data_IF_884958817250
#
_entry.id   IF_884958817250
#
_cell.length_a   1.000
_cell.length_b   1.000
_cell.length_c   1.000
_cell.angle_alpha   90.00
_cell.angle_beta   90.00
_cell.angle_gamma   90.00
#
_symmetry.space_group_name_H-M   'P 1'
#
loop_
_entity.id
_entity.type
_entity.pdbx_description
1 polymer ?
#
# COMPACT_ATOMS: atom_id res chain seq x y z
N UNK A 1 -0.32 -3.29 -29.07
CA UNK A 1 1.10 -2.70 -28.19
C UNK A 1 1.50 -3.67 -27.73
N UNK A 2 2.72 -3.92 -27.81
CA UNK A 2 3.65 -4.78 -26.57
C UNK A 2 4.05 -4.11 -25.88
N UNK A 3 4.27 -4.77 -24.41
CA UNK A 3 5.02 -4.26 -23.17
C UNK A 3 6.11 -3.50 -23.23
N UNK A 4 7.07 -4.56 -24.35
CA UNK A 4 8.59 -4.24 -24.53
C UNK A 4 8.17 -3.22 -25.13
N UNK A 5 7.06 -2.54 -26.65
CA UNK A 5 7.28 -1.44 -27.23
C UNK A 5 7.06 -0.04 -26.00
N UNK A 6 5.79 -0.37 -25.34
CA UNK A 6 5.78 0.64 -24.10
C UNK A 6 7.43 1.13 -23.61
N UNK A 7 7.83 0.05 -23.02
CA UNK A 7 9.09 0.41 -22.12
C UNK A 7 9.67 0.87 -23.12
N UNK A 8 10.32 0.69 -24.45
CA UNK A 8 11.61 1.22 -25.51
C UNK A 8 11.05 2.87 -25.75
N UNK A 9 9.41 2.88 -25.96
CA UNK A 9 9.01 4.49 -25.70
C UNK A 9 9.38 5.11 -24.83
N UNK A 10 9.02 4.46 -23.41
CA UNK A 10 9.40 5.61 -22.65
C UNK A 10 10.88 5.79 -22.08
N UNK A 11 12.22 4.84 -22.96
CA UNK A 11 13.49 4.87 -22.69
C UNK A 11 13.66 6.41 -23.69
N UNK A 12 12.81 6.26 -24.49
CA UNK A 12 13.25 7.61 -25.96
C UNK A 12 12.53 9.03 -24.97
N UNK A 13 11.77 9.02 -23.97
CA UNK A 13 11.15 10.51 -23.52
C UNK A 13 12.18 11.13 -22.56
N UNK A 14 12.26 12.47 -22.48
CA UNK A 14 12.80 13.49 -21.95
C UNK A 14 12.95 12.81 -20.41
N UNK A 15 14.28 13.26 -19.58
CA UNK A 15 13.90 12.36 -18.16
C UNK A 15 12.54 13.49 -17.51
N UNK A 16 12.87 14.36 -17.46
CA UNK A 16 11.20 15.62 -16.94
C UNK A 16 10.25 14.53 -16.66
N UNK A 17 10.04 14.32 -18.62
CA UNK A 17 8.84 13.09 -19.32
C UNK A 17 8.83 11.73 -18.56
N UNK A 18 10.17 11.38 -18.17
CA UNK A 18 10.22 9.61 -17.84
C UNK A 18 9.30 9.96 -15.61
N UNK A 19 9.95 11.09 -14.95
CA UNK A 19 9.28 11.57 -13.97
C UNK A 19 7.80 11.92 -13.89
N UNK A 20 7.53 12.67 -14.60
CA UNK A 20 6.05 12.85 -14.84
C UNK A 20 4.93 11.22 -14.52
N UNK A 21 5.58 10.66 -15.84
CA UNK A 21 4.74 9.37 -15.90
C UNK A 21 5.15 8.49 -14.67
N UNK A 22 6.52 8.14 -13.87
CA UNK A 22 6.83 7.92 -13.00
C UNK A 22 5.47 8.35 -12.00
N UNK A 23 5.82 9.71 -11.34
CA UNK A 23 4.58 9.99 -10.27
C UNK A 23 3.26 10.04 -11.06
N UNK A 24 2.42 9.64 -11.70
CA UNK A 24 1.46 9.27 -12.62
C UNK A 24 1.55 7.75 -12.07
N UNK A 25 2.23 6.99 -12.61
CA UNK A 25 2.24 5.47 -12.61
C UNK A 25 2.36 5.40 -10.74
N UNK A 26 3.05 5.93 -9.51
CA UNK A 26 2.85 6.16 -8.36
C UNK A 26 1.43 6.03 -7.76
N UNK A 27 1.07 7.30 -7.92
CA UNK A 27 -0.45 7.97 -7.89
C UNK A 27 -1.52 6.61 -8.02
N UNK A 28 -1.19 6.34 -9.09
CA UNK A 28 -2.28 4.97 -9.46
C UNK A 28 -2.40 3.51 -8.79
N UNK A 29 -1.27 3.22 -8.59
CA UNK A 29 -0.61 2.66 -7.30
C UNK A 29 -1.28 2.89 -5.93
N UNK A 30 -0.85 4.18 -5.63
CA UNK A 30 -1.59 4.15 -4.17
C UNK A 30 -2.98 4.15 -4.01
N UNK A 31 -3.81 5.07 -5.46
CA UNK A 31 -5.04 4.77 -4.95
C UNK A 31 -5.77 3.45 -5.27
N UNK A 32 -5.05 2.84 -6.06
CA UNK A 32 -5.53 1.15 -6.27
C UNK A 32 -4.99 0.20 -4.27
N UNK A 33 -4.10 0.42 -4.23
CA UNK A 33 -4.24 0.15 -2.00
C UNK A 33 -5.10 0.93 -1.57
N UNK A 34 -4.99 1.98 -2.12
CA UNK A 34 -6.52 2.55 -0.84
C UNK A 34 -8.57 1.91 -0.92
N UNK A 35 -7.88 1.75 -2.25
CA UNK A 35 -9.37 1.05 -2.89
C UNK A 35 -9.47 -0.42 -2.09
N UNK A 36 -8.04 -1.37 -2.33
CA UNK A 36 -8.15 -2.21 -1.66
C UNK A 36 -8.28 -2.47 -0.03
N UNK A 37 -7.22 -1.73 0.31
CA UNK A 37 -8.06 -1.67 1.69
C UNK A 37 -9.21 -1.36 2.06
N UNK A 38 -10.41 -0.20 1.67
CA UNK A 38 -11.17 0.10 1.57
C UNK A 38 -11.94 -1.11 1.83
N UNK A 39 -12.01 -1.94 0.60
CA UNK A 39 -12.75 -3.51 0.43
C UNK A 39 -12.72 -4.41 1.10
N UNK A 40 -11.40 -4.42 1.40
CA UNK A 40 -10.85 -5.84 2.64
C UNK A 40 -11.18 -5.73 4.09
N UNK A 41 -11.42 -4.20 4.95
CA UNK A 41 -12.22 -3.20 5.81
C UNK A 41 -13.66 -3.20 5.70
N UNK A 42 -14.75 -3.26 4.24
CA UNK A 42 -15.60 -3.24 4.79
C UNK A 42 -16.55 -4.60 5.13
N UNK A 43 -17.68 -4.33 5.32
CA UNK A 43 -18.92 -5.53 6.41
C UNK A 43 -18.51 -6.61 5.36
N UNK A 44 -18.14 -7.63 5.62
CA UNK A 44 -18.15 -8.81 5.58
C UNK A 44 -16.56 -9.31 4.40
N UNK A 45 -16.04 -7.99 4.67
CA UNK A 45 -14.55 -8.09 3.62
C UNK A 45 -13.65 -8.83 4.54
N UNK A 46 -12.74 -9.09 3.67
CA UNK A 46 -11.45 -10.37 3.45
C UNK A 46 -10.35 -9.90 5.08
N UNK A 47 -10.49 -8.40 5.65
CA UNK A 47 -9.80 -8.38 6.67
C UNK A 47 -10.60 -7.88 8.18
N UNK A 48 -11.89 -8.58 8.06
CA UNK A 48 -12.61 -8.49 9.57
C UNK A 48 -12.27 -9.48 9.93
N UNK A 49 -11.79 -10.91 9.62
CA UNK A 49 -10.93 -11.81 10.53
C UNK A 49 -9.87 -11.06 11.18
N UNK A 50 -8.95 -10.56 10.78
CA UNK A 50 -8.31 -9.85 11.10
C UNK A 50 -8.39 -8.84 12.21
N UNK A 51 -9.37 -8.27 11.89
CA UNK A 51 -10.07 -7.02 12.90
C UNK A 51 -10.35 -7.41 14.09
N UNK A 52 -11.53 -8.83 14.14
CA UNK A 52 -11.83 -9.49 15.45
C UNK A 52 -10.82 -9.56 16.20
N UNK A 53 -9.75 -10.39 15.76
CA UNK A 53 -8.42 -10.68 16.27
C UNK A 53 -7.69 -9.66 17.00
N UNK A 54 -7.37 -8.94 16.14
CA UNK A 54 -6.40 -7.54 16.99
C UNK A 54 -7.81 -7.03 18.32
N UNK A 55 -8.93 -6.91 17.66
CA UNK A 55 -10.23 -6.84 18.78
C UNK A 55 -9.57 -7.52 20.02
N UNK A 56 -9.59 -8.62 20.01
CA UNK A 56 -9.56 -9.99 20.97
C UNK A 56 -7.94 -9.88 21.76
N UNK A 57 -7.10 -9.77 21.16
CA UNK A 57 -5.68 -9.35 21.99
C UNK A 57 -5.46 -8.39 22.12
N UNK A 58 -6.39 -7.12 22.06
CA UNK A 58 -6.45 -5.67 22.70
C UNK A 58 -7.52 -6.13 24.60
N UNK A 59 -8.57 -7.09 23.97
CA UNK A 59 -8.91 -7.38 25.44
C UNK A 59 -8.02 -7.83 26.24
N UNK A 60 -7.18 -8.97 25.69
CA UNK A 60 -6.01 -9.95 26.14
C UNK A 60 -4.97 -9.24 26.96
N UNK A 61 -4.52 -8.16 26.75
CA UNK A 61 -3.65 -6.89 27.01
C UNK A 61 -2.63 -7.71 25.85
N UNK A 62 -2.67 -7.90 24.81
CA UNK A 62 -1.93 -8.51 24.01
C UNK A 62 -0.88 -7.41 22.96
N UNK A 63 -0.72 -6.47 23.75
CA UNK A 63 -0.23 -5.09 22.97
C UNK A 63 1.20 -4.42 23.42
N UNK A 64 1.62 -3.92 22.93
CA UNK A 64 2.44 -2.91 23.38
C UNK A 64 2.86 -1.55 23.16
N UNK A 65 2.95 -0.52 24.08
CA UNK A 65 3.38 0.91 23.42
C UNK A 65 3.73 1.11 22.10
N UNK A 66 3.51 1.91 21.38
CA UNK A 66 4.27 1.97 20.31
C UNK A 66 5.71 2.75 20.69
N UNK A 67 5.60 3.24 21.71
CA UNK A 67 7.36 3.84 22.12
C UNK A 67 8.06 3.28 22.55
N UNK A 68 7.74 1.53 22.67
CA UNK A 68 7.96 0.53 23.11
C UNK A 68 9.08 -0.16 21.87
N UNK A 69 8.46 0.13 20.50
CA UNK A 69 8.25 -0.52 18.83
C UNK A 69 9.19 0.60 18.41
N UNK A 70 9.61 1.47 18.26
CA UNK A 70 10.39 2.66 17.81
C UNK A 70 11.69 2.50 18.43
N UNK A 71 11.99 2.01 19.64
CA UNK A 71 13.48 2.22 20.38
C UNK A 71 14.42 1.18 19.77
N UNK A 72 13.61 0.01 18.89
CA UNK A 72 14.28 -1.29 18.33
C UNK A 72 14.98 -0.89 17.10
N UNK A 73 14.61 0.21 16.32
CA UNK A 73 15.37 0.14 15.35
C UNK A 73 15.99 1.41 15.26
N UNK A 74 16.57 2.03 16.29
CA UNK A 74 17.16 2.89 16.51
C UNK A 74 18.93 2.88 16.48
#
# INVERSE_FOLDING_TARGET
MTLEAVKKAIKHLPKKQQGVLLRWLEEREQAAWDAEIGADFSPGGRGMPLLEKVKADIRAGKFKPMEEGSRVRS
#
